data_IF_625423244418
#
_entry.id   IF_625423244418
#
_cell.length_a   1.000
_cell.length_b   1.000
_cell.length_c   1.000
_cell.angle_alpha   90.00
_cell.angle_beta   90.00
_cell.angle_gamma   90.00
#
_symmetry.space_group_name_H-M   'P 1'
#
loop_
_entity.id
_entity.type
_entity.pdbx_description
1 polymer ?
#
# COMPACT_ATOMS: atom_id res chain seq x y z
N UNK A 1 36.31 16.48 25.02
CA UNK A 1 36.49 15.07 24.32
C UNK A 1 36.62 13.98 24.56
N UNK A 2 35.05 13.51 24.54
CA UNK A 2 34.73 12.13 25.18
C UNK A 2 33.18 12.34 24.40
N UNK A 3 33.16 11.76 22.87
CA UNK A 3 31.85 11.38 22.42
C UNK A 3 30.96 10.22 23.07
N UNK A 4 30.04 10.31 23.49
CA UNK A 4 28.65 9.90 23.61
C UNK A 4 28.47 8.87 22.68
N UNK A 5 28.89 7.56 23.01
CA UNK A 5 28.10 6.64 22.25
C UNK A 5 27.18 5.36 23.00
N UNK A 6 26.17 6.30 23.74
CA UNK A 6 24.82 5.33 23.93
C UNK A 6 24.31 4.42 23.07
N UNK A 7 24.14 3.33 23.40
CA UNK A 7 23.65 2.16 21.95
C UNK A 7 22.68 3.03 21.41
N UNK A 8 22.78 3.27 20.02
CA UNK A 8 21.50 3.55 19.22
C UNK A 8 20.12 2.70 19.44
N UNK A 9 19.35 3.53 20.29
CA UNK A 9 18.02 2.81 20.16
C UNK A 9 17.53 2.67 18.68
N UNK A 10 17.68 1.43 18.65
CA UNK A 10 17.02 1.27 17.30
C UNK A 10 15.44 1.39 17.62
N UNK A 11 15.10 2.72 16.67
CA UNK A 11 14.26 3.30 17.13
C UNK A 11 12.63 2.63 16.64
N UNK A 12 11.93 2.58 17.50
CA UNK A 12 10.78 0.82 17.03
C UNK A 12 10.43 1.47 16.01
N UNK A 13 9.50 3.03 16.64
CA UNK A 13 9.08 3.70 15.43
C UNK A 13 9.25 3.32 14.36
N UNK A 14 10.52 3.35 14.30
CA UNK A 14 11.03 3.88 12.39
C UNK A 14 11.12 2.30 11.93
N UNK A 15 11.41 1.41 12.80
CA UNK A 15 10.74 0.04 12.15
C UNK A 15 9.50 -0.25 11.96
N UNK A 16 8.48 -0.28 12.74
CA UNK A 16 7.10 -0.06 12.45
C UNK A 16 6.74 0.70 11.66
N UNK A 17 6.97 1.95 11.06
CA UNK A 17 6.98 2.74 10.05
C UNK A 17 7.14 2.42 8.65
N UNK A 18 8.11 1.74 8.91
CA UNK A 18 9.02 0.87 7.36
C UNK A 18 8.10 -0.35 7.25
N UNK A 19 7.87 -1.18 8.38
CA UNK A 19 6.41 -1.81 7.83
C UNK A 19 5.37 -1.91 7.59
N UNK A 20 4.82 -0.71 8.05
CA UNK A 20 3.62 -0.38 7.66
C UNK A 20 3.73 0.70 6.35
N UNK A 21 4.72 0.95 5.67
CA UNK A 21 5.05 1.22 4.38
C UNK A 21 4.96 -0.19 3.13
N UNK A 22 5.92 -1.02 4.01
CA UNK A 22 6.07 -2.09 3.11
C UNK A 22 4.48 -2.87 2.87
N UNK A 23 3.39 -3.02 4.01
CA UNK A 23 2.72 -3.71 4.09
C UNK A 23 1.48 -2.95 3.36
N UNK A 24 1.67 -1.54 2.96
CA UNK A 24 0.14 -0.63 2.76
C UNK A 24 0.68 -0.92 0.82
N UNK A 25 2.23 -1.09 0.25
CA UNK A 25 2.28 -1.25 -0.30
C UNK A 25 1.84 -2.37 -1.05
N UNK A 26 1.78 -3.67 -0.59
CA UNK A 26 1.73 -4.77 -1.13
C UNK A 26 0.31 -5.13 -1.19
N UNK A 27 -0.26 -4.13 -0.09
CA UNK A 27 -2.11 -4.19 -0.25
C UNK A 27 -2.88 -3.71 -1.06
N UNK A 28 -2.27 -2.28 -1.53
CA UNK A 28 -1.98 -1.41 -2.67
C UNK A 28 -2.25 -2.29 -3.96
N UNK A 29 -0.95 -3.24 -4.51
CA UNK A 29 -0.54 -3.66 -5.41
C UNK A 29 -1.63 -4.93 -5.61
N UNK A 30 -2.00 -5.41 -4.68
CA UNK A 30 -3.04 -6.48 -4.29
C UNK A 30 -4.57 -5.81 -4.61
N UNK A 31 -4.69 -4.80 -4.23
CA UNK A 31 -6.01 -3.88 -4.42
C UNK A 31 -6.22 -3.25 -5.65
N UNK A 32 -4.99 -2.73 -6.25
CA UNK A 32 -4.81 -2.70 -8.33
C UNK A 32 -5.27 -4.09 -8.96
N UNK A 33 -4.54 -4.93 -8.56
CA UNK A 33 -4.82 -6.23 -9.66
C UNK A 33 -5.92 -6.39 -9.47
N UNK A 34 -6.63 -6.45 -7.88
CA UNK A 34 -8.25 -6.75 -8.29
C UNK A 34 -9.44 -5.81 -8.87
N UNK A 35 -8.83 -4.74 -8.40
CA UNK A 35 -9.92 -3.77 -9.07
C UNK A 35 -9.56 -3.79 -10.97
N UNK A 36 -8.87 -3.65 -11.45
CA UNK A 36 -8.62 -4.06 -12.63
C UNK A 36 -8.95 -4.89 -13.26
N UNK A 37 -8.97 -6.40 -12.70
CA UNK A 37 -9.39 -7.47 -13.44
C UNK A 37 -11.05 -7.58 -13.26
N UNK A 38 -11.64 -6.99 -11.83
CA UNK A 38 -12.81 -6.66 -11.62
C UNK A 38 -13.66 -6.09 -12.75
N UNK A 39 -12.88 -4.73 -13.14
CA UNK A 39 -13.10 -3.52 -14.37
C UNK A 39 -13.42 -4.25 -15.17
N UNK A 40 -12.11 -5.45 -15.83
CA UNK A 40 -12.20 -5.68 -16.83
C UNK A 40 -13.51 -6.56 -16.73
N UNK A 41 -13.36 -7.46 -16.17
CA UNK A 41 -14.79 -8.22 -16.03
C UNK A 41 -15.98 -7.75 -15.87
N UNK A 42 -15.97 -6.49 -15.90
CA UNK A 42 -17.35 -5.38 -16.12
C UNK A 42 -17.81 -5.52 -17.45
N UNK A 43 -16.42 -5.26 -17.98
CA UNK A 43 -16.34 -4.86 -19.58
C UNK A 43 -16.38 -6.38 -20.42
N UNK A 44 -16.05 -7.33 -19.95
CA UNK A 44 -16.10 -8.64 -20.61
C UNK A 44 -16.85 -9.65 -19.75
N UNK A 45 -17.69 -9.60 -19.63
CA UNK A 45 -18.81 -10.19 -18.84
C UNK A 45 -18.60 -11.74 -19.57
N UNK A 46 -19.31 -12.03 -20.61
CA UNK A 46 -18.74 -13.19 -20.85
C UNK A 46 -17.27 -13.94 -20.98
N UNK A 47 -16.49 -13.30 -21.17
CA UNK A 47 -15.20 -14.26 -21.06
C UNK A 47 -15.08 -14.52 -19.75
N UNK A 48 -15.29 -13.50 -18.77
CA UNK A 48 -15.16 -13.64 -17.21
C UNK A 48 -15.70 -14.69 -16.62
N UNK A 49 -17.21 -14.66 -16.75
CA UNK A 49 -18.09 -15.97 -16.50
C UNK A 49 -17.58 -17.25 -17.21
N UNK A 50 -16.74 -17.50 -18.57
CA UNK A 50 -16.60 -18.66 -18.73
C UNK A 50 -15.02 -19.02 -17.79
N UNK A 51 -14.10 -18.27 -17.81
CA UNK A 51 -12.96 -19.06 -17.16
C UNK A 51 -13.38 -19.47 -15.70
N UNK A 52 -14.07 -18.51 -14.99
CA UNK A 52 -14.57 -18.71 -13.31
C UNK A 52 -15.28 -19.49 -13.50
N UNK A 53 -15.99 -20.79 -15.10
CA UNK A 53 -16.90 -21.85 -14.55
C UNK A 53 -18.04 -21.29 -14.24
N UNK A 54 -18.97 -20.17 -14.32
CA UNK A 54 -20.00 -19.42 -14.08
C UNK A 54 -20.03 -18.86 -12.63
N UNK A 55 -19.02 -18.72 -11.88
CA UNK A 55 -19.06 -18.31 -10.66
C UNK A 55 -18.65 -16.75 -10.68
N UNK A 56 -17.77 -16.11 -11.95
CA UNK A 56 -17.92 -14.49 -11.34
C UNK A 56 -19.09 -14.06 -12.41
N UNK A 57 -20.23 -13.54 -12.15
CA UNK A 57 -20.73 -12.38 -13.19
C UNK A 57 -20.17 -11.40 -13.21
N UNK A 58 -21.70 -10.46 -14.02
CA UNK A 58 -21.33 -8.73 -13.99
C UNK A 58 -21.48 -7.83 -12.84
N UNK A 59 -22.43 -8.78 -12.27
CA UNK A 59 -23.33 -8.17 -10.85
C UNK A 59 -21.95 -8.20 -10.21
N UNK A 60 -21.44 -10.09 -9.99
CA UNK A 60 -20.44 -9.96 -8.90
C UNK A 60 -19.16 -8.95 -9.57
N UNK A 61 -18.96 -9.07 -10.58
CA UNK A 61 -17.34 -8.22 -10.95
C UNK A 61 -17.42 -6.76 -10.55
N UNK A 62 -18.68 -6.25 -10.91
CA UNK A 62 -19.13 -4.60 -10.06
C UNK A 62 -19.26 -4.99 -8.78
N UNK A 63 -19.92 -5.59 -7.78
CA UNK A 63 -19.68 -5.65 -6.42
C UNK A 63 -18.50 -5.97 -5.83
N UNK A 64 -17.36 -6.63 -6.37
CA UNK A 64 -15.95 -6.65 -6.47
C UNK A 64 -15.11 -5.22 -6.52
N UNK A 65 -15.34 -4.57 -7.68
CA UNK A 65 -14.76 -3.83 -8.16
C UNK A 65 -15.44 -2.28 -7.18
N UNK A 66 -16.65 -2.32 -6.79
CA UNK A 66 -17.21 -1.00 -6.09
C UNK A 66 -16.69 -1.20 -4.88
N UNK A 67 -16.67 -2.57 -4.15
CA UNK A 67 -16.03 -2.78 -2.77
C UNK A 67 -14.68 -2.78 -2.45
N UNK A 68 -13.53 -2.96 -3.54
CA UNK A 68 -12.35 -2.53 -4.30
C UNK A 68 -11.78 -1.18 -4.06
N UNK A 69 -12.68 -0.24 -4.64
CA UNK A 69 -12.73 1.45 -3.97
C UNK A 69 -12.07 1.53 -2.72
N UNK A 70 -13.09 1.31 -2.14
CA UNK A 70 -12.52 2.07 -0.34
C UNK A 70 -11.66 1.57 0.13
N UNK A 71 -11.17 0.17 0.21
CA UNK A 71 -9.88 -0.26 0.67
C UNK A 71 -9.00 0.36 0.62
N UNK A 72 -8.74 0.79 -1.06
CA UNK A 72 -8.05 1.11 -2.27
C UNK A 72 -7.59 2.68 -1.48
N UNK A 73 -7.94 3.28 -1.70
CA UNK A 73 -7.74 5.00 -0.59
C UNK A 73 -7.94 4.78 0.15
N UNK A 74 -8.21 3.96 0.90
CA UNK A 74 -7.67 3.89 2.29
C UNK A 74 -5.84 3.34 2.85
N UNK A 75 -5.91 2.20 2.08
CA UNK A 75 -4.34 2.27 1.97
C UNK A 75 -3.48 3.11 1.64
N UNK A 76 -3.93 3.76 0.28
CA UNK A 76 -3.00 4.60 -0.18
C UNK A 76 -2.89 6.12 0.30
N UNK A 77 -3.75 6.41 1.46
CA UNK A 77 -3.78 7.34 2.03
C UNK A 77 -2.81 7.09 2.62
N UNK A 78 -2.69 5.92 3.70
CA UNK A 78 -1.40 5.57 4.58
C UNK A 78 -0.11 5.06 3.89
N UNK A 79 -0.60 4.71 2.84
CA UNK A 79 0.81 4.69 2.28
C UNK A 79 1.52 6.27 1.92
N UNK A 80 0.65 6.54 1.85
CA UNK A 80 1.38 8.49 1.10
C UNK A 80 1.98 9.11 2.35
N UNK A 81 1.07 9.14 3.45
CA UNK A 81 1.71 9.44 5.37
C UNK A 81 2.37 9.05 5.40
N UNK A 82 2.76 7.27 5.64
CA UNK A 82 3.87 6.78 6.08
C UNK A 82 4.90 6.98 5.45
N UNK A 83 5.24 6.99 4.11
CA UNK A 83 6.32 7.43 3.36
C UNK A 83 6.57 8.99 3.62
N UNK A 84 5.72 9.93 3.67
CA UNK A 84 6.26 11.23 3.57
C UNK A 84 7.03 11.40 5.03
N UNK A 85 6.46 10.90 6.43
CA UNK A 85 7.06 11.03 7.60
C UNK A 85 8.43 10.46 7.52
N UNK A 86 8.47 9.13 6.56
CA UNK A 86 9.90 8.44 6.81
C UNK A 86 11.18 9.33 5.99
N UNK A 87 10.38 9.72 4.82
CA UNK A 87 11.02 10.37 3.54
C UNK A 87 11.60 12.02 4.32
N UNK A 88 10.83 12.47 5.59
CA UNK A 88 11.41 13.77 6.29
C UNK A 88 12.40 13.32 6.98
N UNK A 89 11.88 12.41 7.47
CA UNK A 89 13.47 11.51 8.64
C UNK A 89 14.50 11.65 8.16
N UNK A 90 14.50 10.91 7.18
CA UNK A 90 15.79 10.73 6.28
C UNK A 90 16.31 12.28 6.11
N UNK A 91 15.38 12.88 5.50
CA UNK A 91 16.14 14.45 4.98
C UNK A 91 16.51 15.16 6.46
N UNK A 92 16.29 15.13 7.26
CA UNK A 92 16.17 16.04 8.36
C UNK A 92 17.61 15.57 8.95
N UNK A 93 17.70 14.25 8.94
CA UNK A 93 19.13 13.47 9.67
C UNK A 93 20.26 13.65 8.76
N UNK A 94 19.98 13.86 7.04
CA UNK A 94 21.01 14.14 6.08
C UNK A 94 21.47 15.30 6.70
N UNK A 95 20.91 16.73 6.79
CA UNK A 95 21.32 18.09 6.99
C UNK A 95 21.71 18.45 7.99
N UNK A 96 21.41 17.38 9.63
CA UNK A 96 22.53 17.48 10.65
C UNK A 96 24.05 16.76 10.77
N UNK A 97 24.16 16.08 9.67
CA UNK A 97 25.30 15.78 8.97
C UNK A 97 26.61 16.45 8.33
N UNK A 98 26.25 18.09 7.90
CA UNK A 98 26.81 18.55 6.71
C UNK A 98 27.10 19.77 7.81
N UNK A 99 26.74 20.06 9.16
CA UNK A 99 26.95 21.44 10.01
C UNK A 99 28.09 20.82 11.21
#
# INVERSE_FOLDING_TARGET
MMTQSGPVKVDRVSVWLKKSARISAWALLAGVLVLVLSGWGITQTGVIYTITFGLIDRRLANSIHDATVLPLVFFFLVHVLVNIRLGSVKRFRSRTWII
#
